data_IF_363498649676
#
_entry.id   IF_363498649676
#
_cell.length_a   1.000
_cell.length_b   1.000
_cell.length_c   1.000
_cell.angle_alpha   90.00
_cell.angle_beta   90.00
_cell.angle_gamma   90.00
#
_symmetry.space_group_name_H-M   'P 1'
#
loop_
_entity.id
_entity.type
_entity.pdbx_description
1 polymer ?
#
# COMPACT_ATOMS: atom_id res chain seq x y z
N UNK A 1 -22.54 14.41 0.53
CA UNK A 1 -22.23 15.67 -0.10
C UNK A 1 -22.82 16.58 -0.72
N UNK A 2 -23.07 17.92 -0.78
CA UNK A 2 -23.78 18.71 -1.60
C UNK A 2 -23.28 19.03 -3.54
N UNK A 3 -21.82 18.35 -3.36
CA UNK A 3 -21.01 18.89 -4.51
C UNK A 3 -20.49 17.56 -4.73
N UNK A 4 -20.64 16.92 -6.20
CA UNK A 4 -19.78 16.30 -6.81
C UNK A 4 -18.09 16.62 -7.39
N UNK A 5 -16.81 16.38 -6.62
CA UNK A 5 -15.67 16.81 -6.61
C UNK A 5 -14.65 16.08 -7.23
N UNK A 6 -14.97 14.26 -7.56
CA UNK A 6 -14.44 13.66 -8.14
C UNK A 6 -14.16 13.25 -9.65
N UNK A 7 -13.16 13.88 -10.06
CA UNK A 7 -13.09 13.63 -11.69
C UNK A 7 -12.09 12.15 -11.64
N UNK A 8 -12.73 11.96 -13.03
CA UNK A 8 -12.36 10.53 -13.47
C UNK A 8 -11.82 10.36 -14.65
N UNK A 9 -11.36 9.60 -15.35
CA UNK A 9 -11.36 8.69 -16.56
C UNK A 9 -11.64 7.47 -17.08
N UNK A 10 -12.57 7.06 -17.36
CA UNK A 10 -13.17 5.96 -17.15
C UNK A 10 -13.34 5.23 -15.57
N UNK A 11 -13.18 3.81 -15.62
CA UNK A 11 -12.53 3.52 -14.22
C UNK A 11 -10.82 3.54 -14.37
N UNK A 12 -10.56 3.93 -15.21
CA UNK A 12 -8.79 3.87 -15.43
C UNK A 12 -7.71 5.16 -14.55
N UNK A 13 -8.64 6.20 -13.98
CA UNK A 13 -7.99 7.64 -13.52
C UNK A 13 -6.37 7.37 -13.29
N UNK A 14 -6.12 6.79 -12.35
CA UNK A 14 -5.24 6.26 -11.90
C UNK A 14 -3.71 6.01 -13.24
N UNK A 15 -4.09 4.75 -13.97
CA UNK A 15 -3.50 4.79 -15.15
C UNK A 15 -3.37 5.56 -16.00
N UNK A 16 -4.10 6.55 -16.21
CA UNK A 16 -3.92 7.74 -17.33
C UNK A 16 -3.16 8.75 -16.16
N UNK A 17 -3.20 8.87 -15.26
CA UNK A 17 -2.32 10.33 -14.84
C UNK A 17 -0.64 9.68 -14.93
N UNK A 18 -0.71 8.36 -14.13
CA UNK A 18 0.64 7.74 -13.97
C UNK A 18 1.31 7.39 -15.53
N UNK A 19 0.76 7.31 -16.74
CA UNK A 19 1.36 7.47 -17.71
C UNK A 19 1.38 8.59 -18.38
N UNK A 20 0.14 9.98 -18.33
CA UNK A 20 1.31 11.34 -18.76
C UNK A 20 2.28 11.42 -18.45
N UNK A 21 2.18 11.27 -17.24
CA UNK A 21 3.59 12.20 -16.23
C UNK A 21 4.53 10.99 -16.49
N UNK A 22 4.69 9.83 -16.76
CA UNK A 22 5.49 8.54 -17.37
C UNK A 22 5.79 9.79 -18.60
N UNK A 23 5.69 9.81 -19.47
CA UNK A 23 5.79 10.40 -20.69
C UNK A 23 6.08 11.81 -20.90
N UNK A 24 5.84 12.70 -20.09
CA UNK A 24 6.00 14.19 -20.04
C UNK A 24 7.42 13.49 -19.26
N UNK A 25 7.69 13.14 -18.24
CA UNK A 25 9.56 12.89 -17.56
C UNK A 25 10.06 12.35 -18.62
N UNK A 26 10.02 11.29 -19.44
CA UNK A 26 10.74 11.35 -20.49
C UNK A 26 11.42 12.24 -21.68
N UNK A 27 10.60 13.56 -22.06
CA UNK A 27 11.26 14.77 -22.73
C UNK A 27 12.14 15.28 -22.12
N UNK A 28 12.18 15.18 -20.75
CA UNK A 28 13.46 16.07 -19.80
C UNK A 28 14.99 15.36 -19.73
N UNK A 29 15.69 15.47 -20.72
CA UNK A 29 17.01 14.32 -20.54
C UNK A 29 18.08 14.43 -19.19
N UNK A 30 17.57 15.33 -18.21
CA UNK A 30 18.10 15.87 -17.23
C UNK A 30 17.68 14.76 -15.93
N UNK A 31 16.24 14.15 -16.62
CA UNK A 31 15.83 12.95 -15.42
C UNK A 31 16.50 11.86 -15.40
N UNK A 32 17.58 11.52 -14.79
CA UNK A 32 17.98 10.18 -15.21
C UNK A 32 17.23 8.94 -14.00
N UNK A 33 16.90 7.93 -14.83
CA UNK A 33 16.00 7.00 -14.46
C UNK A 33 16.89 5.86 -14.04
N UNK A 34 16.62 4.84 -12.47
CA UNK A 34 17.48 3.94 -12.60
C UNK A 34 16.39 2.89 -12.50
N UNK A 35 15.40 2.52 -13.26
CA UNK A 35 14.84 1.61 -13.12
C UNK A 35 15.31 -0.04 -12.70
N UNK A 36 14.61 -0.93 -12.05
CA UNK A 36 14.87 -1.90 -11.29
C UNK A 36 16.21 -1.84 -10.32
N UNK A 37 16.22 -0.46 -9.83
CA UNK A 37 17.39 -0.44 -8.53
C UNK A 37 16.34 -0.33 -7.40
N UNK A 38 16.58 -1.36 -6.50
CA UNK A 38 15.86 -1.11 -4.97
C UNK A 38 17.12 -0.55 -3.93
N UNK A 39 16.25 0.28 -3.59
CA UNK A 39 17.26 1.01 -2.31
C UNK A 39 17.40 0.79 -1.07
N UNK A 40 18.32 0.51 -0.11
CA UNK A 40 18.52 -0.65 0.66
C UNK A 40 18.97 0.50 2.06
N UNK A 41 19.58 1.55 1.45
CA UNK A 41 19.14 2.58 2.92
C UNK A 41 19.43 4.28 2.17
N UNK A 42 19.06 5.18 2.98
CA UNK A 42 19.69 6.27 3.08
C UNK A 42 20.61 6.27 3.82
N UNK A 43 21.80 7.59 3.03
CA UNK A 43 22.96 8.24 3.91
C UNK A 43 22.73 9.13 4.22
N UNK A 44 23.10 9.49 5.95
CA UNK A 44 23.23 10.94 6.26
C UNK A 44 24.32 11.11 7.17
N UNK A 45 24.18 12.50 7.19
CA UNK A 45 25.42 12.95 7.52
C UNK A 45 25.43 14.31 8.92
N UNK A 46 25.62 14.57 9.77
CA UNK A 46 25.14 15.83 10.60
C UNK A 46 23.97 16.04 10.13
N UNK A 47 22.30 15.08 10.34
CA UNK A 47 21.39 15.27 10.33
C UNK A 47 21.06 15.79 9.35
N UNK A 48 21.49 16.03 7.73
CA UNK A 48 21.43 15.81 6.53
C UNK A 48 21.26 14.75 5.84
N UNK A 49 20.43 14.57 4.69
CA UNK A 49 20.52 13.55 3.92
C UNK A 49 21.69 13.86 3.17
N UNK A 50 22.39 12.93 2.02
CA UNK A 50 23.29 13.07 1.48
C UNK A 50 23.63 11.87 0.45
N UNK A 51 22.23 11.32 0.32
CA UNK A 51 21.90 10.21 -1.10
C UNK A 51 21.19 8.88 -0.64
N UNK A 52 21.45 7.74 -1.19
CA UNK A 52 21.18 5.99 -1.42
C UNK A 52 22.26 5.54 -1.39
N UNK A 53 21.75 4.13 -0.92
CA UNK A 53 22.18 3.43 -1.51
C UNK A 53 21.70 2.50 -2.33
N UNK A 54 21.74 1.89 -3.44
CA UNK A 54 20.59 1.13 -4.21
C UNK A 54 21.28 -0.34 -4.52
N UNK A 55 20.99 -0.81 -5.23
CA UNK A 55 20.89 -2.78 -5.76
C UNK A 55 20.19 -2.74 -7.29
N UNK A 56 21.12 -2.46 -8.35
CA UNK A 56 20.58 -3.12 -9.67
C UNK A 56 20.01 -4.67 -9.16
N UNK A 57 18.79 -4.73 -9.91
CA UNK A 57 18.15 -5.55 -9.30
C UNK A 57 18.06 -7.07 -10.39
N UNK A 58 18.65 -6.60 -11.70
CA UNK A 58 19.41 -7.44 -12.80
C UNK A 58 20.53 -7.74 -12.43
N UNK A 59 21.82 -6.54 -12.07
CA UNK A 59 23.34 -7.26 -11.82
C UNK A 59 23.76 -7.59 -10.33
N UNK A 60 23.09 -7.46 -9.92
CA UNK A 60 23.05 -7.20 -7.87
C UNK A 60 23.82 -6.55 -7.52
N UNK A 61 24.99 -5.29 -8.79
CA UNK A 61 25.90 -4.23 -8.30
C UNK A 61 24.95 -3.39 -7.61
N UNK A 62 26.16 -3.02 -6.49
CA UNK A 62 25.25 -1.71 -6.33
C UNK A 62 25.97 -0.16 -6.19
N UNK A 63 25.06 0.76 -6.24
CA UNK A 63 25.09 1.93 -6.91
C UNK A 63 25.05 3.02 -5.31
N UNK A 64 25.98 3.92 -5.40
CA UNK A 64 26.00 5.23 -4.76
C UNK A 64 25.33 6.32 -5.30
N UNK A 65 24.27 6.62 -4.82
CA UNK A 65 23.52 7.87 -5.53
C UNK A 65 23.77 8.93 -4.41
N UNK A 66 24.56 9.77 -5.01
CA UNK A 66 25.10 11.17 -4.21
C UNK A 66 23.69 12.38 -4.46
N UNK A 67 23.42 12.71 -3.37
CA UNK A 67 22.31 13.75 -3.52
C UNK A 67 22.42 14.86 -2.08
N UNK A 68 21.83 16.30 -2.22
CA UNK A 68 21.67 17.34 -1.19
C UNK A 68 20.31 17.06 -1.10
N UNK A 69 19.56 16.29 -1.46
CA UNK A 69 17.83 16.66 -1.72
C UNK A 69 17.55 14.83 -1.57
N UNK A 70 16.60 14.05 -1.03
CA UNK A 70 16.16 13.04 -1.69
C UNK A 70 14.38 13.40 -0.78
N UNK A 71 14.02 12.75 -2.28
CA UNK A 71 11.95 12.57 -2.00
C UNK A 71 12.10 11.21 -1.82
N UNK A 72 10.67 10.90 -0.32
CA UNK A 72 10.63 9.44 -0.76
C UNK A 72 9.29 9.32 -1.01
N UNK A 73 9.20 8.47 -2.51
CA UNK A 73 7.25 8.26 -2.78
C UNK A 73 7.14 6.36 -3.00
N UNK A 74 7.54 5.77 -1.78
CA UNK A 74 7.45 4.50 -2.02
C UNK A 74 6.51 3.79 -1.88
N UNK A 75 5.24 4.64 -1.67
CA UNK A 75 3.75 3.67 -0.87
C UNK A 75 3.68 3.30 0.22
N UNK A 76 2.56 2.65 0.13
CA UNK A 76 2.48 2.50 1.46
C UNK A 76 3.01 1.14 2.00
N UNK A 77 2.36 0.30 3.76
CA UNK A 77 2.88 -0.34 3.75
C UNK A 77 1.83 -1.83 3.90
N UNK A 78 0.85 -1.84 3.02
CA UNK A 78 -0.46 -3.02 3.07
C UNK A 78 0.59 -3.99 2.96
N UNK A 79 1.10 -4.65 1.94
CA UNK A 79 1.48 -5.80 2.04
C UNK A 79 2.06 -6.85 3.66
N UNK A 80 1.98 -6.13 4.68
CA UNK A 80 1.79 -6.88 5.96
C UNK A 80 0.62 -7.52 6.55
N UNK A 81 -0.82 -7.12 5.87
CA UNK A 81 -1.79 -7.64 5.82
C UNK A 81 -1.99 -8.47 4.89
N UNK A 82 -2.64 -10.05 4.93
CA UNK A 82 -3.37 -11.37 4.32
C UNK A 82 -3.79 -10.56 3.17
N UNK A 83 -4.78 -10.23 3.50
CA UNK A 83 -5.87 -9.53 2.42
C UNK A 83 -5.75 -7.78 1.97
N UNK A 84 -5.08 -7.49 1.42
CA UNK A 84 -5.13 -6.39 1.13
C UNK A 84 -4.87 -6.12 -1.01
N UNK A 85 -4.89 -4.36 -0.90
CA UNK A 85 -5.48 -4.23 -2.65
C UNK A 85 -4.01 -3.98 -3.45
N UNK A 86 -3.35 -3.83 -2.44
CA UNK A 86 -1.79 -3.47 -2.74
C UNK A 86 -0.56 -4.10 -3.83
N UNK A 87 -0.04 -3.45 -4.50
CA UNK A 87 1.03 -4.41 -5.44
C UNK A 87 2.10 -4.71 -4.89
N UNK A 88 2.55 -5.72 -5.46
CA UNK A 88 3.41 -6.87 -4.81
C UNK A 88 5.04 -6.02 -4.08
N UNK A 89 5.27 -4.67 -4.21
CA UNK A 89 6.21 -3.68 -3.95
C UNK A 89 5.71 -3.19 -3.02
N UNK A 90 4.22 -2.84 -2.15
CA UNK A 90 3.80 -2.06 -1.32
C UNK A 90 4.13 -2.73 0.04
N UNK A 91 5.40 -2.27 0.37
CA UNK A 91 6.05 -3.68 1.81
C UNK A 91 6.43 -2.69 2.60
N UNK A 92 6.46 -1.39 2.85
CA UNK A 92 6.50 -0.29 3.55
C UNK A 92 8.43 -0.07 4.11
N UNK A 93 8.95 -0.68 3.03
CA UNK A 93 10.89 -0.30 2.96
C UNK A 93 11.07 0.68 3.13
N UNK A 94 10.02 1.71 3.09
CA UNK A 94 10.86 2.82 2.29
C UNK A 94 10.70 3.82 4.43
N UNK A 95 9.34 3.53 4.87
CA UNK A 95 8.69 3.90 5.90
C UNK A 95 10.08 3.15 7.02
N UNK A 96 10.32 1.77 6.81
CA UNK A 96 11.20 1.12 7.83
C UNK A 96 12.46 1.58 7.67
N UNK A 97 12.97 2.67 6.56
CA UNK A 97 14.33 2.86 6.65
C UNK A 97 14.45 4.38 7.30
N UNK A 98 13.24 5.00 6.79
CA UNK A 98 13.54 6.32 7.78
C UNK A 98 13.06 6.17 9.15
N UNK A 99 12.37 4.97 9.97
CA UNK A 99 12.74 4.80 10.93
C UNK A 99 13.59 4.48 11.21
N UNK A 100 14.64 3.77 11.17
CA UNK A 100 15.77 3.16 11.16
C UNK A 100 16.54 4.07 11.18
N UNK A 101 16.42 5.54 10.84
CA UNK A 101 18.05 6.57 10.58
C UNK A 101 16.82 7.56 12.10
N UNK A 102 15.94 7.42 12.53
CA UNK A 102 15.28 8.25 13.75
C UNK A 102 14.15 8.95 13.19
N UNK A 103 13.60 9.25 11.97
CA UNK A 103 12.17 9.65 11.89
C UNK A 103 11.26 9.15 12.18
N UNK A 104 10.25 9.23 13.00
CA UNK A 104 9.47 8.99 13.59
C UNK A 104 8.41 8.47 12.36
N UNK A 105 7.58 7.14 12.25
CA UNK A 105 6.25 7.06 11.88
C UNK A 105 5.29 7.40 12.67
N UNK A 106 4.50 8.71 11.86
CA UNK A 106 3.18 9.08 12.25
C UNK A 106 1.98 8.33 12.37
N UNK A 107 1.10 8.04 13.28
CA UNK A 107 -0.51 7.48 12.82
C UNK A 107 -0.90 6.04 12.26
N UNK A 108 0.34 4.67 12.31
CA UNK A 108 0.38 3.77 11.55
C UNK A 108 -0.62 3.02 12.05
N UNK A 109 -1.29 3.04 13.22
CA UNK A 109 -2.43 2.13 13.48
C UNK A 109 -3.29 2.68 12.79
N UNK A 110 -3.68 3.74 12.34
CA UNK A 110 -4.55 3.92 10.71
C UNK A 110 -4.59 3.66 9.64
N UNK A 111 -5.08 2.43 8.98
CA UNK A 111 -5.34 1.83 8.16
C UNK A 111 -6.68 1.47 7.93
N UNK A 112 -6.97 2.07 6.22
CA UNK A 112 -8.29 1.60 5.55
C UNK A 112 -8.33 0.53 4.98
N UNK A 113 -9.70 -0.14 5.35
CA UNK A 113 -10.19 -1.57 4.49
C UNK A 113 -10.79 -0.61 3.36
N UNK A 114 -11.36 -1.43 2.57
CA UNK A 114 -12.11 -1.63 0.99
C UNK A 114 -12.85 -2.73 1.40
N UNK A 115 -14.30 -2.19 1.08
CA UNK A 115 -15.47 -3.11 1.07
C UNK A 115 -15.51 -4.40 0.14
N UNK A 116 -15.14 -3.75 -1.09
CA UNK A 116 -15.20 -4.98 -1.93
C UNK A 116 -13.74 -5.37 -2.28
N UNK A 117 -12.94 -6.12 -2.21
CA UNK A 117 -11.95 -6.79 -2.51
C UNK A 117 -12.38 -8.01 -3.15
N UNK A 118 -11.98 -8.39 -3.98
CA UNK A 118 -11.65 -10.18 -4.59
C UNK A 118 -10.91 -10.92 -3.38
N UNK A 119 -11.63 -12.37 -2.86
CA UNK A 119 -11.20 -12.98 -2.27
C UNK A 119 -9.51 -13.74 -2.79
N UNK A 120 -8.89 -13.97 -1.97
CA UNK A 120 -7.56 -14.56 -1.79
C UNK A 120 -6.53 -13.10 -2.40
N UNK A 121 -6.75 -12.67 -3.91
CA UNK A 121 -6.17 -11.56 -4.18
C UNK A 121 -6.00 -10.40 -3.53
N UNK A 122 -7.27 -9.53 -3.08
CA UNK A 122 -7.54 -8.49 -2.85
C UNK A 122 -8.13 -7.84 -3.90
N UNK A 123 -7.54 -7.91 -4.85
CA UNK A 123 -8.11 -7.08 -6.26
C UNK A 123 -9.09 -6.24 -5.97
N UNK A 124 -9.07 -4.86 -6.85
CA UNK A 124 -10.05 -3.96 -6.18
C UNK A 124 -11.42 -4.29 -6.67
N UNK A 125 -12.64 -4.38 -6.65
CA UNK A 125 -13.58 -4.10 -7.19
C UNK A 125 -14.28 -2.53 -6.82
N UNK A 126 -14.00 -1.83 -7.89
CA UNK A 126 -14.08 0.04 -7.89
C UNK A 126 -15.53 0.03 -7.09
N UNK A 127 -15.22 1.01 -6.07
CA UNK A 127 -16.23 2.23 -5.74
C UNK A 127 -17.43 2.37 -6.50
N UNK A 128 -17.26 2.63 -8.00
CA UNK A 128 -18.26 2.82 -8.88
C UNK A 128 -19.27 1.74 -9.09
N UNK A 129 -18.70 0.60 -8.81
CA UNK A 129 -19.37 -0.55 -8.78
C UNK A 129 -20.67 -0.51 -7.66
N UNK A 130 -20.79 0.21 -6.77
CA UNK A 130 -21.39 0.78 -5.74
C UNK A 130 -22.23 2.14 -6.18
N UNK A 131 -21.57 2.98 -6.62
CA UNK A 131 -21.85 3.94 -7.51
C UNK A 131 -22.77 4.49 -8.59
N UNK A 132 -22.50 2.77 -9.01
CA UNK A 132 -23.90 2.41 -10.55
C UNK A 132 -24.89 1.85 -10.26
N UNK A 133 -24.94 1.25 -9.00
CA UNK A 133 -26.14 0.83 -8.45
C UNK A 133 -25.75 -0.39 -7.95
N UNK A 134 -24.46 -0.72 -7.52
CA UNK A 134 -24.52 -2.62 -7.47
C UNK A 134 -24.58 -2.77 -5.83
N UNK A 135 -25.28 -3.57 -5.48
CA UNK A 135 -25.72 -4.17 -3.83
C UNK A 135 -25.26 -5.29 -3.41
N UNK A 136 -25.38 -5.42 -2.33
CA UNK A 136 -24.10 -6.22 -1.31
C UNK A 136 -25.34 -7.33 -0.73
N UNK A 137 -24.97 -8.61 -0.63
CA UNK A 137 -26.09 -9.48 -0.82
C UNK A 137 -24.63 -10.33 -0.13
N UNK A 138 -25.56 -11.38 1.37
CA UNK A 138 -25.52 -12.45 1.88
C UNK A 138 -25.32 -13.68 1.71
N UNK A 139 -25.43 -14.60 2.22
CA UNK A 139 -25.39 -16.51 1.17
C UNK A 139 -26.74 -16.28 1.26
N UNK A 140 -27.68 -15.75 2.07
CA UNK A 140 -29.01 -15.63 1.91
C UNK A 140 -30.04 -14.82 0.48
N UNK A 141 -29.04 -14.32 -0.09
CA UNK A 141 -29.10 -13.51 -1.06
C UNK A 141 -30.07 -12.14 -0.14
N UNK A 142 -30.09 -11.57 1.38
CA UNK A 142 -30.42 -10.88 1.57
C UNK A 142 -29.79 -9.45 1.14
N UNK A 143 -29.80 -8.53 1.07
CA UNK A 143 -28.97 -7.26 0.90
C UNK A 143 -29.22 -6.55 2.69
N UNK A 144 -28.25 -7.04 3.00
CA UNK A 144 -27.55 -6.78 4.76
C UNK A 144 -27.47 -5.55 5.11
N UNK A 145 -27.06 -4.23 4.64
CA UNK A 145 -26.77 -3.40 4.76
C UNK A 145 -27.97 -2.65 5.49
N UNK A 146 -29.30 -2.63 5.56
CA UNK A 146 -29.76 -2.44 6.01
C UNK A 146 -29.88 -2.09 7.42
N UNK A 147 -29.56 -3.21 7.75
CA UNK A 147 -29.24 -3.88 9.57
C UNK A 147 -28.55 -3.43 10.20
N UNK A 148 -27.38 -2.20 9.72
CA UNK A 148 -26.15 -1.74 10.21
C UNK A 148 -25.83 -0.39 10.32
N UNK A 149 -27.33 0.02 10.54
CA UNK A 149 -27.61 1.93 10.71
C UNK A 149 -26.96 2.59 9.49
N UNK A 150 -27.17 2.07 7.76
CA UNK A 150 -26.99 2.57 6.46
C UNK A 150 -28.13 3.31 6.38
N UNK A 151 -29.38 3.48 6.71
CA UNK A 151 -30.73 3.59 6.74
C UNK A 151 -31.00 2.90 6.09
N UNK A 152 -32.58 3.00 5.49
CA UNK A 152 -33.22 2.12 4.62
C UNK A 152 -32.76 2.01 3.63
N UNK A 153 -33.46 0.41 2.92
CA UNK A 153 -32.81 -0.07 1.58
C UNK A 153 -33.29 1.07 0.63
N UNK A 154 -32.96 1.39 -0.41
CA UNK A 154 -33.26 2.25 -1.61
C UNK A 154 -33.57 0.99 -2.66
N UNK A 155 -33.97 1.80 -3.42
CA UNK A 155 -34.38 1.00 -4.86
C UNK A 155 -33.40 0.65 -5.65
N UNK A 156 -33.49 -0.52 -6.52
CA UNK A 156 -32.31 -1.34 -7.16
C UNK A 156 -32.58 -0.43 -8.21
N UNK A 157 -30.92 0.03 -8.42
CA UNK A 157 -30.56 1.16 -9.71
C UNK A 157 -30.70 2.42 -9.39
N UNK A 158 -31.12 2.69 -8.08
CA UNK A 158 -31.06 4.11 -7.43
C UNK A 158 -30.77 4.29 -6.36
N UNK A 159 -28.97 4.25 -6.29
CA UNK A 159 -28.11 4.58 -4.91
C UNK A 159 -28.30 5.93 -4.30
N UNK A 160 -28.55 6.13 -2.96
CA UNK A 160 -28.72 7.73 -2.47
C UNK A 160 -27.15 7.26 -1.46
N UNK A 161 -26.79 8.67 -1.75
CA UNK A 161 -25.67 8.88 -0.72
C UNK A 161 -26.09 9.16 0.72
N UNK A 162 -24.67 8.37 1.28
CA UNK A 162 -24.65 8.05 2.66
C UNK A 162 -25.63 6.95 3.03
N UNK A 163 -26.46 6.49 2.49
CA UNK A 163 -26.95 5.13 2.47
C UNK A 163 -26.47 3.76 2.18
N UNK A 164 -27.16 2.53 2.85
CA UNK A 164 -26.75 1.65 2.18
C UNK A 164 -24.89 1.42 1.24
N UNK A 165 -24.79 0.61 -0.05
CA UNK A 165 -23.44 0.88 -0.03
C UNK A 165 -23.03 2.13 -0.60
N UNK A 166 -23.51 3.07 -0.42
CA UNK A 166 -23.07 4.49 -0.60
C UNK A 166 -22.78 5.63 1.24
N UNK A 167 -22.53 3.86 2.00
CA UNK A 167 -22.38 4.93 3.17
C UNK A 167 -20.92 4.65 3.53
N UNK A 168 -20.32 4.82 4.50
CA UNK A 168 -19.08 5.46 4.80
C UNK A 168 -18.39 3.91 4.49
N UNK A 169 -16.95 3.67 3.78
CA UNK A 169 -16.59 2.60 3.77
C UNK A 169 -15.95 1.84 4.99
N UNK A 170 -15.87 2.86 6.04
CA UNK A 170 -15.56 1.67 7.26
C UNK A 170 -16.70 1.24 7.84
N UNK A 171 -17.74 1.75 7.65
CA UNK A 171 -19.14 1.29 8.03
C UNK A 171 -19.74 -0.25 7.37
N UNK A 172 -19.31 -0.07 5.95
CA UNK A 172 -19.52 -1.34 4.50
C UNK A 172 -19.00 -1.82 5.17
N UNK A 173 -17.80 -2.01 5.47
CA UNK A 173 -16.58 -3.04 5.67
C UNK A 173 -17.11 -3.67 7.46
N UNK A 174 -17.65 -3.28 8.35
CA UNK A 174 -17.71 -3.27 9.83
C UNK A 174 -18.98 -4.18 9.54
N UNK A 175 -19.93 -3.73 8.55
CA UNK A 175 -21.34 -4.56 8.29
C UNK A 175 -20.81 -5.90 8.05
N UNK A 176 -19.88 -6.22 7.50
CA UNK A 176 -19.38 -7.78 6.67
C UNK A 176 -18.95 -8.26 7.81
N UNK A 177 -17.96 -7.75 8.97
CA UNK A 177 -17.48 -8.43 10.01
C UNK A 177 -18.57 -9.08 10.83
N UNK A 178 -19.96 -8.48 10.99
CA UNK A 178 -20.41 -8.47 11.59
C UNK A 178 -21.74 -10.15 11.24
N UNK A 179 -21.93 -9.89 9.47
CA UNK A 179 -22.34 -11.08 8.83
C UNK A 179 -21.89 -12.26 9.14
N UNK A 180 -20.09 -11.50 8.98
CA UNK A 180 -19.32 -12.92 9.13
C UNK A 180 -19.45 -14.12 10.48
N UNK A 181 -19.53 -12.71 11.59
CA UNK A 181 -19.77 -13.39 13.00
C UNK A 181 -20.48 -14.26 13.11
N UNK A 182 -22.20 -13.88 12.46
CA UNK A 182 -23.70 -14.37 12.38
C UNK A 182 -23.15 -15.55 11.32
N UNK A 183 -22.52 -15.87 11.36
CA UNK A 183 -22.19 -17.23 10.23
C UNK A 183 -22.81 -17.05 8.51
N UNK A 184 -23.39 -15.40 7.98
CA UNK A 184 -24.17 -15.36 7.28
C UNK A 184 -23.04 -14.68 5.68
N UNK A 185 -22.02 -15.38 6.13
CA UNK A 185 -20.82 -15.35 4.89
C UNK A 185 -20.73 -16.54 3.77
N UNK A 186 -20.54 -16.81 3.07
CA UNK A 186 -20.19 -17.98 2.10
C UNK A 186 -18.76 -18.08 2.12
N UNK A 187 -18.83 -19.48 2.65
CA UNK A 187 -17.31 -20.40 2.66
C UNK A 187 -16.53 -20.15 1.59
N UNK A 188 -15.13 -19.63 0.97
CA UNK A 188 -14.60 -19.90 0.29
C UNK A 188 -13.36 -20.62 0.20
N UNK A 189 -12.57 -21.67 -0.64
CA UNK A 189 -10.92 -21.65 -0.18
C UNK A 189 -10.22 -20.25 -0.38
N UNK A 190 -10.75 -19.49 -0.72
CA UNK A 190 -9.83 -18.28 -0.76
C UNK A 190 -10.36 -17.00 0.49
N UNK A 191 -11.25 -17.50 1.19
CA UNK A 191 -11.81 -17.04 2.27
C UNK A 191 -13.26 -16.96 2.53
N UNK A 192 -14.13 -16.52 3.51
CA UNK A 192 -15.22 -16.05 3.47
C UNK A 192 -15.68 -14.80 2.79
N UNK A 193 -16.56 -14.17 2.07
CA UNK A 193 -17.36 -13.95 1.19
C UNK A 193 -18.70 -13.12 1.35
N UNK A 194 -19.22 -12.15 0.59
CA UNK A 194 -20.00 -11.96 0.46
C UNK A 194 -20.46 -11.53 -1.03
N UNK A 195 -21.36 -10.90 -1.33
CA UNK A 195 -21.54 -11.21 -2.81
C UNK A 195 -22.14 -9.52 -2.86
N UNK A 196 -21.22 -9.09 -3.83
CA UNK A 196 -21.40 -7.77 -5.13
C UNK A 196 -22.47 -8.13 -5.98
N UNK A 197 -23.88 -8.06 -6.69
CA UNK A 197 -24.63 -8.04 -7.45
C UNK A 197 -24.64 -6.89 -7.97
N UNK A 198 -24.12 -6.76 -9.11
CA UNK A 198 -24.30 -5.97 -10.84
C UNK A 198 -25.40 -6.28 -11.54
N UNK A 199 -25.72 -7.05 -11.52
CA UNK A 199 -26.85 -8.23 -12.64
C UNK A 199 -27.95 -7.07 -13.19
N UNK A 200 -29.01 -6.30 -11.99
CA UNK A 200 -29.75 -5.40 -12.16
C UNK A 200 -29.51 -4.56 -12.83
N UNK A 201 -28.17 -3.96 -13.38
CA UNK A 201 -27.91 -2.77 -14.49
C UNK A 201 -27.69 -3.19 -15.62
N UNK A 202 -27.73 -3.98 -16.06
CA UNK A 202 -27.96 -4.77 -17.74
C UNK A 202 -26.32 -4.68 -18.03
N UNK A 203 -25.90 -5.31 -19.64
CA UNK A 203 -25.22 -5.51 -19.72
C UNK A 203 -24.27 -4.31 -20.49
N UNK A 204 -25.06 -3.99 -20.97
CA UNK A 204 -24.91 -2.35 -21.53
C UNK A 204 -24.59 -1.58 -20.72
N UNK A 205 -24.89 -1.28 -19.68
CA UNK A 205 -24.23 -0.22 -18.66
C UNK A 205 -23.17 -0.54 -18.39
N UNK A 206 -22.57 -2.27 -17.78
CA UNK A 206 -22.07 -2.75 -17.33
C UNK A 206 -20.47 -2.47 -18.68
N UNK A 207 -20.73 -2.95 -19.79
CA UNK A 207 -19.82 -2.60 -20.60
C UNK A 207 -19.24 -1.05 -20.93
N UNK A 208 -20.49 -0.64 -20.85
CA UNK A 208 -20.26 1.36 -21.06
C UNK A 208 -19.42 2.39 -19.43
N UNK A 209 -19.85 1.36 -18.66
CA UNK A 209 -19.34 2.05 -17.52
C UNK A 209 -18.30 1.40 -16.44
N UNK A 210 -18.68 0.36 -16.15
CA UNK A 210 -17.30 -0.80 -15.73
C UNK A 210 -16.74 -2.15 -16.55
N UNK A 211 -16.41 -1.39 -17.67
CA UNK A 211 -15.58 -2.64 -18.61
C UNK A 211 -14.44 -3.45 -18.01
N UNK A 212 -13.62 -2.66 -17.09
CA UNK A 212 -12.30 -3.33 -16.45
C UNK A 212 -12.97 -4.10 -15.42
N UNK A 213 -13.75 -4.35 -14.43
CA UNK A 213 -14.38 -4.53 -13.40
C UNK A 213 -14.94 -5.84 -14.04
N UNK A 214 -15.79 -5.86 -15.40
CA UNK A 214 -15.85 -7.03 -15.79
C UNK A 214 -14.87 -8.10 -16.09
N UNK A 215 -14.38 -7.27 -16.94
CA UNK A 215 -12.28 -8.35 -16.99
C UNK A 215 -11.84 -8.37 -15.99
N UNK A 216 -11.58 -8.01 -14.76
CA UNK A 216 -11.19 -8.63 -13.93
C UNK A 216 -11.86 -9.42 -13.33
N UNK A 217 -13.46 -9.26 -13.30
CA UNK A 217 -13.95 -10.58 -12.58
C UNK A 217 -13.99 -11.90 -13.48
N UNK A 218 -14.00 -11.88 -14.08
CA UNK A 218 -14.00 -12.91 -15.50
C UNK A 218 -12.49 -13.86 -15.33
N UNK A 219 -11.50 -12.88 -15.14
CA UNK A 219 -9.95 -13.15 -15.05
C UNK A 219 -9.65 -14.02 -14.23
N UNK A 220 -9.89 -13.00 -12.64
CA UNK A 220 -9.48 -13.49 -11.45
C UNK A 220 -9.89 -14.26 -10.85
N UNK A 221 -11.73 -14.51 -10.60
CA UNK A 221 -12.72 -15.63 -10.25
C UNK A 221 -13.77 -16.22 -10.89
N UNK A 222 -13.82 -16.00 -12.46
CA UNK A 222 -14.16 -16.80 -13.44
C UNK A 222 -15.58 -16.49 -13.35
N UNK A 223 -16.06 -15.55 -12.68
CA UNK A 223 -17.51 -14.87 -12.99
C UNK A 223 -17.49 -13.48 -13.78
N UNK A 224 -19.02 -13.74 -14.52
CA UNK A 224 -19.08 -12.72 -15.16
C UNK A 224 -20.29 -11.85 -14.10
N UNK A 225 -20.19 -10.50 -14.35
CA UNK A 225 -21.12 -9.70 -13.74
C UNK A 225 -22.20 -9.61 -14.17
N UNK A 226 -22.36 -9.78 -15.01
CA UNK A 226 -24.02 -10.00 -16.20
C UNK A 226 -24.58 -10.38 -16.02
N UNK A 227 -24.41 -11.91 -15.40
CA UNK A 227 -24.84 -13.33 -15.52
C UNK A 227 -25.21 -13.51 -13.74
N UNK A 228 -24.22 -13.38 -13.00
CA UNK A 228 -23.36 -14.08 -11.49
C UNK A 228 -23.05 -12.74 -10.79
N UNK A 229 -23.66 -12.59 -9.38
CA UNK A 229 -22.41 -11.92 -8.54
C UNK A 229 -21.33 -12.54 -8.36
N UNK A 230 -20.59 -11.23 -8.02
CA UNK A 230 -19.28 -11.34 -7.67
C UNK A 230 -19.16 -11.43 -6.48
N UNK A 231 -18.07 -12.40 -5.76
CA UNK A 231 -17.69 -12.93 -4.63
C UNK A 231 -17.05 -11.45 -4.02
N UNK A 232 -16.78 -10.74 -2.83
CA UNK A 232 -16.02 -10.19 -2.03
C UNK A 232 -16.02 -9.71 -1.19
N UNK A 233 -15.10 -9.19 -0.29
CA UNK A 233 -14.55 -8.97 1.01
C UNK A 233 -13.67 -7.81 1.13
N UNK A 234 -13.76 -7.54 2.53
CA UNK A 234 -12.99 -6.44 2.96
C UNK A 234 -11.53 -6.32 2.85
N UNK A 235 -10.80 -5.55 2.24
CA UNK A 235 -9.32 -5.63 2.42
C UNK A 235 -8.81 -4.46 2.93
N UNK A 236 -7.48 -4.80 3.21
CA UNK A 236 -6.54 -3.45 3.64
C UNK A 236 -6.13 -2.71 2.51
N UNK A 237 -6.43 -1.50 2.00
CA UNK A 237 -6.55 -0.64 1.32
C UNK A 237 -5.63 0.57 0.97
N UNK A 238 -5.41 1.65 1.92
CA UNK A 238 -4.08 2.76 2.01
C UNK A 238 -3.61 2.79 3.66
N UNK A 239 -2.62 2.80 3.26
CA UNK A 239 -2.41 3.62 4.48
C UNK A 239 -2.16 4.68 5.09
N UNK A 240 -2.36 5.58 6.00
CA UNK A 240 -2.56 6.75 6.50
C UNK A 240 -1.74 7.51 6.99
N UNK A 241 -1.03 6.46 8.25
CA UNK A 241 0.15 6.60 8.42
C UNK A 241 1.20 6.20 7.42
N UNK A 242 2.61 6.84 8.06
CA UNK A 242 3.82 6.81 7.39
C UNK A 242 4.98 8.06 7.89
N UNK A 243 5.85 8.46 7.23
CA UNK A 243 7.04 9.10 7.06
C UNK A 243 6.37 10.04 8.07
N UNK A 244 6.75 10.98 9.25
CA UNK A 244 6.27 12.18 9.71
C UNK A 244 7.25 13.21 9.06
N UNK A 245 5.97 14.49 8.27
CA UNK A 245 6.40 15.17 7.52
C UNK A 245 6.03 16.70 8.17
N UNK A 246 6.63 17.68 7.82
CA UNK A 246 6.03 18.93 8.21
C UNK A 246 5.17 19.55 7.02
N UNK A 247 4.78 20.52 7.24
CA UNK A 247 3.96 21.21 5.82
C UNK A 247 4.76 21.72 4.62
N UNK A 248 5.73 21.38 4.58
CA UNK A 248 6.62 21.70 3.36
C UNK A 248 7.08 20.18 3.14
N UNK A 249 6.92 19.14 3.40
CA UNK A 249 7.18 17.73 2.93
C UNK A 249 8.53 17.35 3.59
N UNK A 250 9.00 18.18 4.28
CA UNK A 250 10.25 17.80 4.92
C UNK A 250 9.98 16.97 6.03
N UNK A 251 10.92 15.73 6.19
CA UNK A 251 11.27 15.05 7.76
C UNK A 251 12.07 16.02 8.61
N UNK A 252 12.15 15.09 9.92
CA UNK A 252 13.13 15.77 10.40
C UNK A 252 14.64 15.99 10.53
N UNK A 253 15.18 15.02 9.44
CA UNK A 253 16.56 14.64 8.68
C UNK A 253 16.03 16.00 7.49
N UNK A 254 16.92 16.76 7.42
CA UNK A 254 17.35 18.26 6.57
C UNK A 254 17.63 17.48 5.22
N UNK A 255 16.69 17.95 4.19
CA UNK A 255 16.93 17.50 2.76
C UNK A 255 16.00 16.14 2.64
N UNK A 256 15.90 15.52 3.45
CA UNK A 256 14.86 14.36 3.11
C UNK A 256 13.48 14.49 3.14
N UNK A 257 12.59 14.47 2.15
CA UNK A 257 11.49 14.57 1.81
C UNK A 257 10.23 13.87 1.94
N UNK A 258 9.23 13.22 2.31
CA UNK A 258 8.50 12.42 1.97
C UNK A 258 6.51 12.31 1.37
N UNK A 259 6.62 12.30 0.55
CA UNK A 259 5.09 12.40 -0.07
C UNK A 259 4.63 11.37 -0.95
N UNK A 260 3.01 10.92 -0.55
CA UNK A 260 2.05 10.18 -1.22
C UNK A 260 1.95 9.15 -0.16
N UNK A 261 1.44 8.07 -0.31
CA UNK A 261 1.35 7.39 0.18
C UNK A 261 2.28 6.61 1.82
N UNK A 262 3.89 6.91 2.02
CA UNK A 262 4.82 6.62 2.52
C UNK A 262 4.91 7.65 3.73
N UNK A 263 4.11 8.95 3.56
CA UNK A 263 3.93 9.62 4.22
C UNK A 263 2.93 10.12 4.59
N UNK A 264 3.08 10.65 6.13
CA UNK A 264 1.65 11.43 7.18
C UNK A 264 2.31 12.77 6.96
N UNK A 265 1.89 13.58 6.53
CA UNK A 265 1.60 14.82 6.33
C UNK A 265 0.52 15.17 7.11
N UNK A 266 -0.19 14.88 7.96
CA UNK A 266 -1.70 14.92 8.54
C UNK A 266 -3.06 15.41 7.87
N UNK A 267 -2.62 15.45 6.51
CA UNK A 267 -4.19 15.47 6.01
C UNK A 267 -5.36 14.34 6.14
N UNK A 268 -4.83 13.29 6.01
CA UNK A 268 -6.05 12.12 6.42
C UNK A 268 -6.99 12.31 7.61
N UNK A 269 -6.13 12.23 8.70
CA UNK A 269 -6.37 11.78 10.24
C UNK A 269 -6.36 10.22 10.07
N UNK A 270 -7.64 9.74 11.01
CA UNK A 270 -7.69 8.18 10.73
C UNK A 270 -8.86 8.16 9.78
N UNK A 271 -8.42 8.53 8.85
CA UNK A 271 -9.34 8.49 7.61
C UNK A 271 -9.74 8.90 6.64
N UNK A 272 -8.73 8.41 5.53
CA UNK A 272 -8.50 9.29 3.87
C UNK A 272 -9.99 8.97 3.18
N UNK A 273 -10.44 9.91 2.78
CA UNK A 273 -11.50 10.42 2.35
C UNK A 273 -10.90 10.36 0.76
N UNK A 274 -12.56 9.11 0.20
CA UNK A 274 -12.10 8.55 -1.20
C UNK A 274 -11.38 9.75 -2.27
N UNK A 275 -11.04 9.49 -3.40
CA UNK A 275 -10.41 10.33 -4.01
C UNK A 275 -9.39 11.47 -3.71
N UNK A 276 -8.76 10.75 -2.24
CA UNK A 276 -8.17 12.19 -1.98
C UNK A 276 -6.41 11.43 -2.10
N UNK A 277 -5.57 10.50 -2.02
CA UNK A 277 -4.76 10.28 -1.86
C UNK A 277 -4.23 10.75 -3.21
N UNK A 278 -5.17 10.42 -4.71
CA UNK A 278 -4.82 10.82 -5.76
C UNK A 278 -3.99 12.11 -5.95
N UNK A 279 -4.72 13.00 -5.59
CA UNK A 279 -4.86 14.97 -5.86
C UNK A 279 -4.23 14.88 -4.96
N UNK A 280 -3.71 14.35 -3.21
CA UNK A 280 -2.53 14.21 -2.19
C UNK A 280 -1.05 14.08 -2.98
N UNK A 281 -0.92 12.64 -3.61
CA UNK A 281 0.20 12.89 -4.34
C UNK A 281 0.49 13.77 -5.10
N UNK A 282 -0.36 14.13 -6.41
CA UNK A 282 0.17 15.30 -7.16
C UNK A 282 0.28 16.76 -6.26
N UNK A 283 -0.59 16.99 -5.34
CA UNK A 283 -0.23 18.14 -5.04
C UNK A 283 1.36 18.55 -4.07
N UNK A 284 1.57 17.35 -3.48
CA UNK A 284 2.44 17.36 -2.43
C UNK A 284 3.64 16.92 -2.98
N UNK A 285 3.08 16.09 -4.25
CA UNK A 285 4.66 15.88 -5.12
C UNK A 285 5.18 17.10 -5.72
N UNK A 286 4.34 17.72 -6.26
CA UNK A 286 4.55 19.53 -6.73
C UNK A 286 5.32 20.11 -5.46
N UNK A 287 4.66 20.24 -3.96
CA UNK A 287 5.19 21.13 -3.26
C UNK A 287 6.46 20.21 -2.91
N UNK A 288 7.04 19.43 -2.54
CA UNK A 288 8.26 18.56 -2.13
C UNK A 288 9.06 18.51 -3.10
N UNK A 289 9.32 18.84 -4.90
CA UNK A 289 9.98 18.87 -5.71
C UNK A 289 10.42 20.52 -5.75
N UNK A 290 9.33 21.45 -5.76
CA UNK A 290 9.75 22.75 -5.45
C UNK A 290 10.87 22.97 -3.97
N UNK A 291 10.21 22.16 -3.14
CA UNK A 291 11.46 22.29 -1.85
C UNK A 291 12.28 21.81 -1.93
N UNK A 292 12.82 20.50 -2.15
CA UNK A 292 13.90 19.60 -2.52
C UNK A 292 14.75 20.42 -3.19
N UNK A 293 14.52 21.55 -4.16
CA UNK A 293 15.18 22.33 -5.37
C UNK A 293 15.72 23.12 -4.49
N UNK A 294 15.17 24.02 -3.97
CA UNK A 294 15.96 24.92 -2.97
C UNK A 294 16.56 24.40 -1.86
N UNK A 295 16.39 23.27 -1.14
CA UNK A 295 17.23 22.83 -0.75
C UNK A 295 18.63 21.97 -1.09
N UNK A 296 18.77 21.76 -2.25
CA UNK A 296 19.43 21.19 -2.98
C UNK A 296 20.35 22.44 -3.44
N UNK A 297 20.38 23.62 -3.51
CA UNK A 297 20.78 24.53 -4.16
C UNK A 297 21.60 25.25 -2.90
N UNK A 298 20.84 24.61 -1.92
CA UNK A 298 21.82 25.12 -0.33
C UNK A 298 22.70 24.94 0.23
N UNK A 299 22.49 23.49 0.21
CA UNK A 299 23.19 22.34 0.63
C UNK A 299 24.58 22.32 1.00
N UNK A 300 25.37 22.94 2.37
CA UNK A 300 26.54 22.57 2.48
C UNK A 300 27.21 20.79 2.00
N UNK A 301 28.45 20.96 1.46
CA UNK A 301 28.92 19.51 1.64
C UNK A 301 28.58 19.00 2.89
N UNK A 302 28.70 17.79 2.53
CA UNK A 302 28.88 16.43 4.00
C UNK A 302 30.69 15.96 3.82
N UNK A 303 30.54 14.87 4.74
CA UNK A 303 31.71 14.51 5.25
C UNK A 303 31.85 13.96 4.23
N UNK A 304 32.53 13.72 3.12
CA UNK A 304 32.69 12.34 2.14
C UNK A 304 33.10 10.90 3.18
N UNK A 305 34.16 10.97 4.00
CA UNK A 305 34.87 9.78 4.23
C UNK A 305 33.15 9.20 5.51
N UNK A 306 32.49 9.65 6.24
CA UNK A 306 31.26 9.05 6.59
C UNK A 306 30.47 8.85 6.14
N UNK A 307 30.26 9.46 4.64
CA UNK A 307 29.10 8.80 3.58
C UNK A 307 29.70 7.11 2.77
N UNK A 308 31.10 7.63 2.47
CA UNK A 308 31.54 5.79 2.39
C UNK A 308 31.12 5.28 3.48
N UNK A 309 31.83 5.65 4.61
CA UNK A 309 31.93 4.21 5.82
C UNK A 309 30.52 4.08 5.86
N UNK A 310 29.18 4.57 5.26
CA UNK A 310 27.98 4.27 5.80
C UNK A 310 27.64 3.49 4.50
N UNK A 311 28.09 3.72 3.38
CA UNK A 311 27.32 2.84 2.37
C UNK A 311 28.55 1.70 2.44
N UNK A 312 29.88 1.34 2.67
CA UNK A 312 30.65 -0.01 2.92
C UNK A 312 29.58 -0.91 4.31
N UNK A 313 29.10 -0.25 5.06
CA UNK A 313 28.44 -0.57 5.90
C UNK A 313 26.71 -1.32 5.37
N UNK A 314 26.06 -0.66 4.53
CA UNK A 314 25.41 -1.28 4.36
C UNK A 314 25.65 -2.26 2.88
N UNK A 315 26.89 -2.43 1.89
CA UNK A 315 27.63 -3.69 1.79
C UNK A 315 27.65 -5.05 2.63
N UNK A 316 28.21 -4.71 3.37
CA UNK A 316 28.38 -5.69 4.40
C UNK A 316 27.20 -5.92 5.33
N UNK A 317 26.01 -5.68 5.29
CA UNK A 317 25.04 -6.00 5.75
C UNK A 317 24.38 -6.86 4.81
N UNK A 318 24.56 -6.26 3.25
CA UNK A 318 24.04 -7.11 2.43
C UNK A 318 24.91 -8.68 2.25
N UNK A 319 26.10 -8.61 2.48
CA UNK A 319 27.14 -9.62 2.48
C UNK A 319 26.69 -10.68 3.45
N UNK A 320 26.06 -10.37 4.85
CA UNK A 320 25.79 -10.73 6.39
C UNK A 320 24.45 -11.75 5.83
N UNK A 321 23.69 -10.36 5.56
CA UNK A 321 22.47 -11.57 4.99
C UNK A 321 22.57 -12.11 3.90
N UNK A 322 23.28 -12.03 2.84
CA UNK A 322 23.15 -13.04 1.62
C UNK A 322 24.03 -14.33 2.35
N UNK A 323 25.34 -14.42 3.51
CA UNK A 323 25.96 -15.46 3.50
C UNK A 323 25.44 -15.89 5.23
N UNK A 324 24.00 -15.46 5.51
CA UNK A 324 23.48 -15.64 6.77
C UNK A 324 23.01 -17.48 6.88
N UNK A 325 23.50 -18.14 7.60
CA UNK A 325 23.44 -19.36 7.94
C UNK A 325 22.16 -19.38 9.13
N UNK A 326 20.98 -20.27 9.02
CA UNK A 326 19.75 -19.66 9.27
C UNK A 326 18.70 -21.51 9.47
N UNK A 327 17.67 -21.40 10.41
CA UNK A 327 16.65 -22.61 9.66
C UNK A 327 15.13 -22.07 9.32
N UNK A 328 15.01 -20.76 9.68
CA UNK A 328 14.03 -19.91 9.49
C UNK A 328 13.62 -20.14 7.66
N UNK A 329 12.69 -19.93 7.34
CA UNK A 329 11.74 -19.96 6.14
C UNK A 329 10.99 -18.53 5.76
N UNK A 330 11.32 -17.54 5.24
CA UNK A 330 11.18 -16.47 4.64
C UNK A 330 9.57 -15.84 4.49
N UNK A 331 8.85 -16.55 3.59
CA UNK A 331 7.74 -17.09 2.99
C UNK A 331 6.84 -17.47 4.01
N UNK A 332 6.98 -18.72 5.26
CA UNK A 332 6.45 -18.77 6.28
C UNK A 332 6.13 -17.38 7.41
N UNK A 333 7.33 -16.92 7.72
CA UNK A 333 7.55 -15.53 8.33
C UNK A 333 6.32 -14.74 7.82
N UNK A 334 6.32 -14.71 6.95
CA UNK A 334 5.68 -13.24 5.75
C UNK A 334 4.26 -14.01 6.05
N UNK A 335 4.14 -15.39 5.73
CA UNK A 335 2.46 -15.67 5.75
C UNK A 335 2.12 -16.13 7.31
N UNK A 336 2.64 -15.92 8.24
CA UNK A 336 2.67 -16.06 9.72
C UNK A 336 2.00 -14.03 10.40
N UNK A 337 3.38 -13.79 9.94
CA UNK A 337 2.77 -11.93 9.69
C UNK A 337 1.45 -11.67 9.71
N UNK A 338 1.15 -11.55 8.45
CA UNK A 338 -0.27 -11.52 7.31
C UNK A 338 -1.52 -11.94 8.37
N UNK A 339 -1.18 -13.09 8.46
CA UNK A 339 -2.51 -14.12 9.24
C UNK A 339 -2.23 -12.75 11.29
N UNK A 340 -1.30 -12.80 11.52
CA UNK A 340 -1.36 -12.01 12.44
C UNK A 340 -1.85 -10.51 12.98
N UNK A 341 -1.23 -9.77 11.59
CA UNK A 341 -2.15 -8.66 11.32
C UNK A 341 -3.62 -8.85 10.67
N UNK A 342 -3.86 -9.43 10.24
CA UNK A 342 -5.31 -9.43 9.72
C UNK A 342 -6.45 -10.13 11.50
N UNK A 343 -6.07 -11.15 11.97
CA UNK A 343 -6.17 -11.37 13.13
C UNK A 343 -6.31 -9.95 14.29
N UNK A 344 -5.05 -9.26 14.73
CA UNK A 344 -4.78 -8.51 15.41
C UNK A 344 -5.03 -7.09 15.17
N UNK A 345 -4.93 -6.71 13.82
CA UNK A 345 -4.94 -5.51 13.58
C UNK A 345 -6.02 -5.30 12.24
N UNK A 346 -6.74 -6.44 12.34
CA UNK A 346 -8.08 -5.78 11.14
C UNK A 346 -9.06 -4.67 11.74
N UNK A 347 -10.49 -4.79 10.93
CA UNK A 347 -11.41 -3.95 10.76
C UNK A 347 -11.85 -3.33 12.57
N UNK A 348 -11.90 -4.57 12.78
CA UNK A 348 -12.59 -4.89 14.65
C UNK A 348 -11.64 -5.17 15.81
N UNK A 349 -11.62 -4.22 16.67
CA UNK A 349 -9.92 -4.14 17.40
C UNK A 349 -10.29 -3.76 19.18
N UNK A 350 -11.42 -5.09 19.63
CA UNK A 350 -11.94 -4.82 21.19
C UNK A 350 -11.00 -4.77 22.32
N UNK A 351 -11.41 -4.08 23.12
CA UNK A 351 -10.40 -4.23 24.56
C UNK A 351 -11.48 -5.72 25.49
N UNK A 352 -10.65 -6.30 25.35
CA UNK A 352 -10.52 -7.95 26.05
C UNK A 352 -9.49 -9.15 25.08
N UNK A 353 -10.55 -10.00 24.44
CA UNK A 353 -9.97 -10.63 24.02
C UNK A 353 -9.14 -10.52 22.82
N UNK A 354 -9.60 -9.57 22.00
CA UNK A 354 -8.82 -8.84 20.54
C UNK A 354 -7.67 -8.13 21.34
N UNK A 355 -7.71 -7.58 22.05
CA UNK A 355 -6.71 -6.50 23.15
C UNK A 355 -5.42 -7.46 23.16
N UNK A 356 -5.82 -8.95 23.37
CA UNK A 356 -4.63 -10.06 23.33
C UNK A 356 -4.45 -10.32 22.54
N UNK A 357 -5.06 -10.68 21.35
CA UNK A 357 -4.91 -10.95 19.62
C UNK A 357 -4.02 -9.61 19.05
N UNK A 358 -4.40 -8.42 19.67
CA UNK A 358 -3.54 -7.06 19.47
C UNK A 358 -1.76 -7.06 19.79
N UNK A 359 -1.90 -7.70 21.26
CA UNK A 359 -0.78 -7.86 22.08
C UNK A 359 -0.08 -8.73 21.54
N UNK A 360 -0.53 -10.38 20.76
CA UNK A 360 -0.24 -10.81 20.67
C UNK A 360 0.09 -10.98 19.02
N UNK A 361 -0.17 -10.02 18.05
CA UNK A 361 0.18 -9.74 16.92
C UNK A 361 1.30 -8.86 16.79
N UNK A 362 1.42 -7.81 18.19
CA UNK A 362 2.44 -7.23 18.25
C UNK A 362 3.73 -7.97 18.90
N UNK A 363 3.52 -9.01 19.74
CA UNK A 363 4.53 -10.28 20.09
C UNK A 363 4.69 -10.93 19.01
N UNK A 364 4.19 -11.32 18.10
CA UNK A 364 4.32 -12.37 17.10
C UNK A 364 4.99 -11.50 15.92
N UNK A 365 4.75 -10.09 15.43
CA UNK A 365 5.59 -9.30 14.80
C UNK A 365 7.07 -9.01 15.39
N UNK A 366 7.50 -9.22 16.61
CA UNK A 366 8.44 -8.73 17.57
C UNK A 366 9.69 -10.34 17.26
N UNK A 367 8.66 -11.53 17.42
CA UNK A 367 8.88 -12.26 17.77
C UNK A 367 9.02 -13.03 16.12
N UNK A 368 8.50 -12.56 15.05
CA UNK A 368 9.13 -12.62 13.35
C UNK A 368 10.26 -12.35 13.00
N UNK A 369 10.05 -10.91 13.65
CA UNK A 369 11.41 -10.07 13.60
C UNK A 369 12.58 -10.66 13.99
N UNK A 370 12.76 -11.16 15.28
CA UNK A 370 13.54 -11.88 15.81
C UNK A 370 14.20 -12.91 15.07
N UNK A 371 13.70 -13.94 14.45
CA UNK A 371 13.24 -14.86 13.72
C UNK A 371 13.69 -14.78 12.15
N UNK A 372 13.59 -13.56 11.83
CA UNK A 372 14.21 -12.80 10.85
C UNK A 372 15.36 -12.56 10.83
N UNK A 373 16.45 -12.39 11.98
CA UNK A 373 17.81 -12.45 11.90
C UNK A 373 18.55 -13.85 12.01
N UNK A 374 17.95 -15.32 11.76
CA UNK A 374 18.24 -16.52 11.76
C UNK A 374 17.37 -17.24 10.64
N UNK A 375 17.28 -16.19 9.15
CA UNK A 375 16.67 -16.96 7.96
C UNK A 375 17.53 -17.56 7.14
N UNK A 376 17.49 -18.32 6.54
CA UNK A 376 18.26 -19.35 5.53
C UNK A 376 17.99 -18.65 3.84
N UNK A 377 19.03 -18.37 3.88
CA UNK A 377 18.54 -18.16 2.07
C UNK A 377 19.57 -19.07 1.12
N UNK A 378 18.46 -19.88 0.62
CA UNK A 378 19.16 -20.93 -0.45
C UNK A 378 20.02 -20.50 -1.08
N UNK A 379 21.04 -21.28 -1.43
CA UNK A 379 22.03 -21.25 -2.16
C UNK A 379 22.01 -20.68 -3.98
N UNK A 380 22.15 -19.42 -4.25
CA UNK A 380 21.72 -19.76 -5.55
C UNK A 380 22.70 -20.45 -6.70
N UNK A 381 22.16 -21.15 -7.29
CA UNK A 381 22.72 -22.56 -8.08
C UNK A 381 23.26 -22.15 -8.94
N UNK A 382 23.63 -20.77 -9.59
CA UNK A 382 24.20 -20.49 -10.68
C UNK A 382 25.46 -19.58 -10.49
N UNK A 383 26.46 -19.53 -11.01
CA UNK A 383 27.96 -19.37 -10.39
C UNK A 383 28.13 -17.68 -10.87
N UNK A 384 26.99 -16.78 -10.81
CA UNK A 384 27.68 -15.26 -11.07
C UNK A 384 27.56 -14.51 -9.61
N UNK A 385 27.22 -15.38 -8.19
CA UNK A 385 27.24 -14.94 -6.98
C UNK A 385 28.56 -14.38 -6.32
N UNK A 386 29.82 -14.63 -7.44
CA UNK A 386 30.97 -14.42 -7.06
C UNK A 386 31.61 -13.16 -7.65
N UNK A 387 30.87 -12.38 -7.68
CA UNK A 387 31.23 -11.02 -8.72
C UNK A 387 31.20 -9.96 -7.80
N UNK A 388 32.70 -9.48 -7.91
CA UNK A 388 33.04 -8.32 -6.56
C UNK A 388 31.91 -7.35 -6.97
N UNK A 389 31.10 -7.01 -5.98
CA UNK A 389 30.05 -5.78 -6.16
C UNK A 389 31.02 -4.34 -5.98
N UNK A 390 30.40 -4.14 -7.61
CA UNK A 390 31.37 -2.76 -8.55
C UNK A 390 30.55 -1.57 -7.63
N UNK A 391 31.52 -0.94 -7.31
CA UNK A 391 30.52 0.37 -7.05
C UNK A 391 30.87 1.57 -8.16
N UNK A 392 29.23 2.03 -8.72
CA UNK A 392 29.08 2.85 -9.37
C UNK A 392 28.77 4.30 -8.48
N UNK A 393 29.44 4.81 -8.59
CA UNK A 393 29.00 6.42 -8.03
C UNK A 393 28.51 7.12 -8.88
N UNK A 394 27.00 7.62 -8.60
CA UNK A 394 26.52 8.52 -9.51
C UNK A 394 26.54 9.79 -8.83
#
# INVERSE_FOLDING_TARGET
MKIERTWFAADKTGFHMLHTLFQTSLQFPQIQRFDEHFVLDILVDDGHVRGVVAMNMMEGTLVQIRANAVVMATGGAGRVYRYNTNGGIVTGDGMGMALSHGVPLRDMEFVQYHPTGLPGSGILMTEGCRGEGGILVNKNGYRYLQDYGMGPETPLGEPKNKYMELGPRDKVSQAFWHEWRKGNTISTPRGDVVYLDLRHLGEKKLHERLPFICELAKAYVGVDPVKEPIPVRPTAHYTMGGIETDQNCETRIKGLFAVGECSSVGLHGANRLGSNSLAELVVFGRLAGEQATERAATAGNGNEAAIEAQAAGVEQRLKDLVNQDGGENWAKIRDEMGLAMEEGCGIYRYAGTDAENHRQAGRAAGTLQARAHHRHLPACSTPTCSTPLNWATV
#
